data_IF_504875521048
#
_entry.id   IF_504875521048
#
_cell.length_a   1.000
_cell.length_b   1.000
_cell.length_c   1.000
_cell.angle_alpha   90.00
_cell.angle_beta   90.00
_cell.angle_gamma   90.00
#
_symmetry.space_group_name_H-M   'P 1'
#
loop_
_entity.id
_entity.type
_entity.pdbx_description
1 polymer ?
#
# COMPACT_ATOMS: atom_id res chain seq x y z
N UNK A 1 25.09 -5.25 -11.00
CA UNK A 1 25.30 -6.37 -9.73
C UNK A 1 23.47 -6.88 -9.92
N UNK A 2 23.12 -8.27 -10.09
CA UNK A 2 21.97 -8.68 -10.15
C UNK A 2 20.93 -8.22 -8.72
N UNK A 3 20.11 -7.34 -9.33
CA UNK A 3 18.86 -7.45 -8.41
C UNK A 3 18.64 -8.59 -7.72
N UNK A 4 18.65 -8.81 -6.33
CA UNK A 4 18.35 -10.10 -5.45
C UNK A 4 17.05 -9.98 -5.73
N UNK A 5 16.79 -11.02 -6.39
CA UNK A 5 15.35 -11.61 -6.26
C UNK A 5 14.99 -11.94 -4.55
N UNK A 6 14.58 -10.57 -3.84
CA UNK A 6 14.61 -11.02 -2.36
C UNK A 6 12.72 -11.67 -2.23
N UNK A 7 12.70 -12.81 -1.63
CA UNK A 7 12.07 -13.60 -1.43
C UNK A 7 10.76 -12.92 -0.61
N UNK A 8 9.69 -12.37 -1.69
CA UNK A 8 8.57 -12.53 -1.63
C UNK A 8 8.00 -13.47 -1.42
N UNK A 9 7.15 -13.81 -0.29
CA UNK A 9 6.32 -15.28 -0.42
C UNK A 9 5.11 -15.43 -1.33
N UNK A 10 5.02 -15.91 -2.28
CA UNK A 10 3.58 -16.37 -2.92
C UNK A 10 3.13 -17.30 -1.88
N UNK A 11 1.83 -16.46 -1.58
CA UNK A 11 0.89 -16.92 -0.81
C UNK A 11 0.89 -18.37 -0.70
N UNK A 12 0.96 -19.06 0.38
CA UNK A 12 0.68 -20.62 0.20
C UNK A 12 -0.73 -20.82 0.82
N UNK A 13 -1.41 -21.11 -0.16
CA UNK A 13 -2.58 -21.82 0.41
C UNK A 13 -3.60 -22.29 -0.75
N UNK A 14 -3.77 -23.76 -0.21
CA UNK A 14 -4.63 -24.87 -1.71
C UNK A 14 -6.11 -24.09 -1.74
N UNK A 15 -6.71 -23.37 -1.39
CA UNK A 15 -8.23 -23.06 -1.51
C UNK A 15 -8.47 -21.36 -2.11
N UNK A 16 -7.47 -20.92 -2.44
CA UNK A 16 -8.12 -19.58 -3.25
C UNK A 16 -8.68 -19.93 -4.69
N UNK A 17 -9.45 -21.32 -5.14
CA UNK A 17 -9.98 -21.43 -6.13
C UNK A 17 -11.38 -20.78 -6.00
N UNK A 18 -11.86 -20.34 -4.44
CA UNK A 18 -12.81 -20.26 -4.36
C UNK A 18 -13.04 -18.44 -4.39
N UNK A 19 -15.02 -17.64 -5.10
CA UNK A 19 -14.73 -16.66 -5.23
C UNK A 19 -14.73 -15.67 -4.70
N UNK A 20 -13.49 -14.75 -4.37
CA UNK A 20 -13.13 -13.68 -3.86
C UNK A 20 -13.52 -12.72 -4.45
N UNK A 21 -14.32 -11.86 -3.92
CA UNK A 21 -15.03 -10.65 -4.30
C UNK A 21 -14.49 -9.01 -4.00
N UNK A 22 -13.16 -8.32 -4.24
CA UNK A 22 -13.25 -7.52 -4.09
C UNK A 22 -13.86 -6.28 -4.94
N UNK A 23 -13.70 -5.05 -4.27
CA UNK A 23 -14.12 -3.90 -5.48
C UNK A 23 -12.88 -2.73 -4.86
N UNK A 24 -12.38 -2.20 -6.38
CA UNK A 24 -11.28 -0.82 -6.41
C UNK A 24 -12.27 -0.06 -7.14
N UNK A 25 -11.59 1.16 -6.98
CA UNK A 25 -12.24 2.26 -8.23
C UNK A 25 -10.91 2.45 -9.12
N UNK A 26 -11.46 3.39 -10.55
CA UNK A 26 -10.61 3.91 -11.35
C UNK A 26 -9.59 3.43 -11.90
N UNK A 27 -8.97 4.12 -13.11
CA UNK A 27 -8.39 3.26 -14.03
C UNK A 27 -6.83 2.69 -13.57
N UNK A 28 -6.72 2.44 -12.46
CA UNK A 28 -5.84 2.11 -11.51
C UNK A 28 -5.18 0.60 -11.75
N UNK A 29 -3.45 0.74 -12.71
CA UNK A 29 -3.18 -0.60 -12.65
C UNK A 29 -2.93 -1.55 -12.02
N UNK A 30 -2.80 -0.82 -10.88
CA UNK A 30 -2.70 -1.71 -9.33
C UNK A 30 -4.69 -1.85 -9.10
N UNK A 31 -5.14 -1.82 -9.48
CA UNK A 31 -7.03 -1.99 -8.97
C UNK A 31 -6.75 -3.53 -8.82
N UNK A 32 -7.19 -3.57 -8.08
CA UNK A 32 -7.69 -5.04 -7.82
C UNK A 32 -8.60 -6.06 -8.97
N UNK A 33 -8.91 -5.30 -9.64
CA UNK A 33 -9.14 -6.15 -11.13
C UNK A 33 -8.24 -7.06 -11.64
N UNK A 34 -6.73 -6.90 -11.42
CA UNK A 34 -6.34 -7.79 -12.24
C UNK A 34 -5.75 -8.89 -11.33
N UNK A 35 -5.93 -8.49 -9.84
CA UNK A 35 -5.22 -9.99 -9.41
C UNK A 35 -7.03 -10.95 -8.87
N UNK A 36 -7.32 -12.00 -10.62
CA UNK A 36 -7.97 -12.80 -10.48
C UNK A 36 -9.88 -12.72 -10.36
N UNK A 37 -10.14 -11.72 -9.68
CA UNK A 37 -11.11 -11.30 -9.29
C UNK A 37 -12.18 -10.38 -10.08
N UNK A 38 -12.54 -11.34 -11.45
CA UNK A 38 -13.67 -10.70 -12.48
C UNK A 38 -14.56 -10.35 -12.77
N UNK A 39 -14.90 -10.29 -10.70
CA UNK A 39 -16.26 -9.73 -10.07
C UNK A 39 -16.17 -8.25 -9.08
N UNK A 40 -14.80 -7.81 -9.50
CA UNK A 40 -14.75 -6.93 -8.88
C UNK A 40 -15.01 -5.49 -9.16
N UNK A 41 -16.12 -5.15 -9.12
CA UNK A 41 -16.82 -3.74 -9.54
C UNK A 41 -16.43 -2.75 -9.01
N UNK A 42 -16.09 -1.19 -10.50
CA UNK A 42 -15.87 -0.48 -9.98
C UNK A 42 -16.49 0.44 -8.86
N UNK A 43 -16.33 1.35 -8.07
CA UNK A 43 -16.67 2.24 -7.44
C UNK A 43 -16.19 3.59 -6.93
N UNK A 44 -16.97 4.84 -6.05
CA UNK A 44 -16.51 5.70 -6.07
C UNK A 44 -16.52 6.27 -4.65
N UNK A 45 -17.55 5.15 -3.98
CA UNK A 45 -17.29 5.27 -2.51
C UNK A 45 -17.55 4.07 -1.69
N UNK A 46 -17.36 4.40 -0.11
CA UNK A 46 -17.53 2.92 0.33
C UNK A 46 -18.88 2.49 0.17
N UNK A 47 -20.24 3.37 -0.03
CA UNK A 47 -21.67 3.08 0.15
C UNK A 47 -21.47 2.11 -1.02
N UNK A 48 -20.92 2.17 -2.31
CA UNK A 48 -20.79 1.73 -3.92
C UNK A 48 -19.81 0.25 -3.61
N UNK A 49 -18.87 0.50 -2.56
CA UNK A 49 -18.34 -1.27 -2.55
C UNK A 49 -19.34 -1.85 -2.11
N UNK A 50 -19.89 -1.53 -0.86
CA UNK A 50 -20.41 -2.44 0.33
C UNK A 50 -21.95 -2.82 -1.03
N UNK A 51 -22.27 -1.89 -1.35
CA UNK A 51 -23.90 -2.39 -2.24
C UNK A 51 -23.59 -3.62 -3.23
N UNK A 52 -21.96 -3.02 -4.13
CA UNK A 52 -21.08 -3.77 -5.16
C UNK A 52 -20.87 -5.74 -4.14
N UNK A 53 -20.43 -5.64 -3.20
CA UNK A 53 -20.53 -6.68 -2.80
C UNK A 53 -21.18 -7.97 -1.98
N UNK A 54 -22.83 -7.14 -2.00
CA UNK A 54 -24.04 -7.55 -1.81
C UNK A 54 -24.25 -8.06 -2.59
N UNK A 55 -23.82 -7.39 -3.56
CA UNK A 55 -24.82 -8.01 -5.17
C UNK A 55 -24.00 -8.91 -5.97
N UNK A 56 -22.80 -8.64 -5.64
CA UNK A 56 -22.13 -9.87 -6.23
C UNK A 56 -22.27 -11.21 -5.24
N UNK A 57 -23.01 -11.63 -3.97
CA UNK A 57 -23.20 -12.39 -3.55
C UNK A 57 -24.17 -13.12 -3.79
N UNK A 58 -24.07 -14.34 -4.85
CA UNK A 58 -25.20 -15.30 -4.65
C UNK A 58 -25.63 -16.27 -3.75
N UNK A 59 -25.03 -15.85 -2.47
CA UNK A 59 -25.37 -16.37 -1.21
C UNK A 59 -24.91 -17.57 -0.35
N UNK A 60 -23.30 -17.66 -1.01
CA UNK A 60 -22.28 -18.76 -0.67
C UNK A 60 -21.14 -18.90 -0.22
N UNK A 61 -20.68 -17.44 0.07
CA UNK A 61 -19.53 -16.85 0.10
C UNK A 61 -18.37 -16.96 1.47
N UNK A 62 -17.96 -17.79 1.60
CA UNK A 62 -17.39 -17.88 2.76
C UNK A 62 -16.64 -16.62 3.18
N UNK A 63 -15.93 -16.05 2.53
CA UNK A 63 -15.22 -14.64 2.55
C UNK A 63 -15.48 -13.64 1.78
N UNK A 64 -15.47 -12.78 2.35
CA UNK A 64 -15.65 -11.20 1.27
C UNK A 64 -14.55 -10.36 1.60
N UNK A 65 -14.22 -9.86 0.11
CA UNK A 65 -12.92 -8.51 0.06
C UNK A 65 -13.50 -7.35 0.00
N UNK A 66 -12.24 -6.88 0.52
CA UNK A 66 -12.08 -4.98 0.16
C UNK A 66 -10.46 -5.17 -0.38
N UNK A 67 -10.74 -4.08 -1.76
CA UNK A 67 -8.85 -4.09 -1.58
C UNK A 67 -8.80 -2.67 -2.29
N UNK A 68 -7.99 -1.85 -2.18
CA UNK A 68 -7.40 -0.46 -2.13
C UNK A 68 -5.96 -0.41 -1.71
N UNK A 69 -5.71 1.04 -1.71
CA UNK A 69 -4.25 1.66 -1.09
C UNK A 69 -4.57 1.49 0.40
N UNK A 70 -3.90 1.35 1.25
CA UNK A 70 -3.41 0.94 2.71
C UNK A 70 -2.69 2.01 3.29
N UNK A 71 -2.78 2.08 4.51
CA UNK A 71 -2.18 2.62 5.67
C UNK A 71 -2.54 1.98 7.44
N UNK A 72 -1.69 1.94 7.96
CA UNK A 72 -1.84 1.18 9.25
C UNK A 72 -3.22 2.20 9.78
N UNK A 73 -4.25 1.02 10.14
CA UNK A 73 -5.56 2.34 10.45
C UNK A 73 -6.16 2.68 9.46
N UNK A 74 -5.68 2.29 8.10
CA UNK A 74 -6.62 3.36 7.39
C UNK A 74 -6.74 2.24 5.80
N UNK A 75 -7.39 2.26 4.96
CA UNK A 75 -8.23 1.48 3.64
C UNK A 75 -9.12 2.79 2.49
N UNK A 76 -8.20 2.77 1.65
CA UNK A 76 -9.18 3.41 0.70
C UNK A 76 -10.22 2.57 -0.16
N UNK A 77 -10.95 3.20 -0.72
CA UNK A 77 -12.52 2.45 -0.92
C UNK A 77 -12.89 3.23 -1.94
N UNK A 78 -12.35 3.94 -2.82
CA UNK A 78 -12.68 4.91 -3.62
C UNK A 78 -12.24 6.15 -4.39
N UNK A 79 -11.30 6.66 -3.52
CA UNK A 79 -10.43 7.49 -3.79
C UNK A 79 -9.86 7.41 -5.35
N UNK A 80 -8.91 5.90 -5.49
CA UNK A 80 -7.98 5.68 -6.44
C UNK A 80 -6.49 6.85 -6.20
N UNK A 81 -5.51 6.49 -7.16
CA UNK A 81 -4.13 6.50 -6.80
C UNK A 81 -3.49 8.28 -6.56
N UNK A 82 -4.63 9.22 -7.15
CA UNK A 82 -4.51 10.40 -6.74
C UNK A 82 -4.60 10.58 -5.21
N UNK A 83 -5.26 10.36 -4.60
CA UNK A 83 -6.29 10.97 -3.11
C UNK A 83 -7.47 11.45 -3.78
N UNK A 84 -8.35 11.87 -2.89
CA UNK A 84 -9.55 12.25 -2.82
C UNK A 84 -9.92 13.40 -1.65
N UNK A 85 -10.18 14.34 -1.84
CA UNK A 85 -10.89 14.74 -0.05
C UNK A 85 -12.03 14.63 0.13
N UNK A 86 -13.01 13.78 -0.43
CA UNK A 86 -14.26 12.82 -0.19
C UNK A 86 -14.02 12.12 1.11
N UNK A 87 -14.15 12.09 2.35
CA UNK A 87 -14.26 11.30 3.30
C UNK A 87 -14.87 10.33 3.28
N UNK A 88 -15.96 9.92 2.90
CA UNK A 88 -16.36 8.87 2.37
C UNK A 88 -15.69 8.05 1.24
N UNK A 89 -14.70 8.20 0.47
CA UNK A 89 -13.92 7.19 0.52
C UNK A 89 -12.53 6.25 1.24
N UNK A 90 -13.22 5.90 2.16
CA UNK A 90 -11.73 5.97 3.01
C UNK A 90 -12.54 5.17 4.06
N UNK A 91 -12.18 4.47 4.87
CA UNK A 91 -12.58 3.69 5.80
C UNK A 91 -11.15 4.09 6.95
N UNK A 92 -11.48 4.68 8.42
CA UNK A 92 -10.07 4.89 9.33
C UNK A 92 -11.21 5.09 10.53
N UNK A 93 -9.89 4.99 11.56
CA UNK A 93 -11.52 4.88 12.66
C UNK A 93 -12.03 6.81 12.99
N UNK A 94 -11.35 7.59 12.52
CA UNK A 94 -11.99 8.89 12.62
C UNK A 94 -12.76 9.71 11.75
N UNK A 95 -13.39 8.63 10.84
CA UNK A 95 -14.74 9.24 9.89
C UNK A 95 -15.33 7.84 10.14
N UNK A 96 -15.53 7.35 11.05
CA UNK A 96 -16.85 6.15 10.94
C UNK A 96 -17.77 6.50 11.03
N UNK A 97 -18.50 7.25 11.72
CA UNK A 97 -19.95 7.68 11.29
C UNK A 97 -19.74 7.92 9.59
N UNK A 98 -19.55 7.24 8.46
CA UNK A 98 -19.91 7.71 7.39
C UNK A 98 -19.46 6.42 6.74
N UNK A 99 -18.79 5.59 7.68
CA UNK A 99 -19.15 4.14 6.81
C UNK A 99 -19.57 2.83 7.91
N UNK A 100 -19.62 3.11 9.12
CA UNK A 100 -20.26 2.41 10.21
C UNK A 100 -21.36 1.55 9.53
N UNK A 101 -22.68 2.61 9.44
CA UNK A 101 -23.95 1.87 9.30
C UNK A 101 -23.98 1.35 7.77
N UNK A 102 -22.48 1.37 6.97
CA UNK A 102 -22.68 0.83 5.62
C UNK A 102 -21.96 -0.50 6.06
N UNK A 103 -21.03 -0.87 6.57
CA UNK A 103 -20.75 -2.04 7.21
C UNK A 103 -21.58 -2.85 7.84
N UNK A 104 -22.78 -2.21 8.40
CA UNK A 104 -23.70 -2.94 9.51
C UNK A 104 -24.49 -3.61 8.56
N UNK A 105 -25.05 -3.69 6.94
CA UNK A 105 -25.69 -4.35 6.21
C UNK A 105 -24.82 -5.38 5.77
N UNK A 106 -23.37 -5.60 6.15
CA UNK A 106 -23.48 -7.10 6.34
C UNK A 106 -23.54 -8.11 7.66
N UNK A 107 -24.15 -7.48 8.96
CA UNK A 107 -24.97 -8.57 9.53
C UNK A 107 -25.74 -10.18 9.39
N UNK A 108 -26.27 -10.00 8.49
CA UNK A 108 -27.30 -11.10 7.79
C UNK A 108 -26.87 -11.26 6.82
N UNK A 109 -25.30 -11.20 6.25
CA UNK A 109 -24.77 -11.59 5.14
C UNK A 109 -24.35 -13.11 5.52
N UNK A 110 -24.03 -14.28 4.65
CA UNK A 110 -23.69 -15.24 4.59
C UNK A 110 -22.17 -15.25 4.43
N UNK A 111 -21.67 -14.92 4.70
CA UNK A 111 -19.91 -14.81 4.79
C UNK A 111 -19.14 -14.87 6.32
N UNK A 112 -17.91 -15.62 6.61
CA UNK A 112 -17.69 -15.74 7.98
C UNK A 112 -16.22 -14.89 8.03
N UNK A 113 -15.47 -14.54 7.24
CA UNK A 113 -14.41 -13.69 7.22
C UNK A 113 -14.30 -12.22 6.05
N UNK A 114 -14.36 -11.10 6.70
CA UNK A 114 -13.75 -9.84 5.61
C UNK A 114 -12.19 -10.02 5.67
N UNK A 115 -11.53 -9.64 4.35
CA UNK A 115 -10.35 -9.58 3.86
C UNK A 115 -9.96 -8.29 3.58
N UNK A 116 -9.36 -7.63 3.90
CA UNK A 116 -8.86 -6.52 3.74
C UNK A 116 -7.48 -6.66 3.17
N UNK A 117 -7.63 -6.08 1.88
CA UNK A 117 -6.26 -6.15 0.51
C UNK A 117 -5.55 -4.52 0.33
N UNK A 118 -4.72 -5.01 1.35
CA UNK A 118 -4.10 -3.61 0.92
C UNK A 118 -2.82 -3.15 2.12
N UNK A 119 -1.99 -2.65 2.06
CA UNK A 119 -0.60 -2.30 2.38
C UNK A 119 -1.30 -1.85 3.75
N UNK A 120 -0.51 -3.04 4.70
CA UNK A 120 -0.23 -2.10 6.45
C UNK A 120 -0.83 -1.89 6.76
N UNK A 121 -2.49 -2.35 6.90
CA UNK A 121 -3.84 -1.71 7.19
C UNK A 121 -4.03 -2.63 8.27
N UNK A 122 -3.65 -3.41 8.60
CA UNK A 122 -3.64 -4.44 10.01
C UNK A 122 -2.58 -4.10 11.34
N UNK A 123 -1.82 -3.39 10.49
CA UNK A 123 0.15 -2.66 11.37
C UNK A 123 -0.57 -1.86 12.10
N UNK A 124 0.29 -2.42 13.42
CA UNK A 124 0.01 -0.70 14.25
C UNK A 124 -0.73 -1.24 15.27
N UNK A 125 -0.55 -0.03 16.42
CA UNK A 125 -1.83 0.08 17.12
C UNK A 125 -3.20 0.63 16.20
N UNK A 126 -2.79 1.60 15.57
CA UNK A 126 -4.05 1.89 14.44
C UNK A 126 -4.55 0.80 13.91
N UNK A 127 -4.04 0.22 13.22
CA UNK A 127 -4.83 -1.00 12.73
C UNK A 127 -5.23 -2.35 13.21
N UNK A 128 -5.01 -2.43 14.57
CA UNK A 128 -5.58 -3.22 15.55
C UNK A 128 -6.74 -2.89 16.08
N UNK A 129 -6.82 -1.43 16.07
CA UNK A 129 -7.86 -0.89 16.55
C UNK A 129 -8.92 -0.28 15.04
N UNK A 130 -8.79 -0.50 13.93
CA UNK A 130 -9.41 -0.15 12.59
C UNK A 130 -10.35 -1.39 12.54
N UNK A 131 -9.50 -2.99 12.70
CA UNK A 131 -9.93 -3.68 12.05
C UNK A 131 -10.94 -4.10 13.28
N UNK A 132 -10.53 -4.15 14.61
CA UNK A 132 -11.72 -4.33 15.72
C UNK A 132 -13.25 -3.26 15.42
N UNK A 133 -13.05 -2.05 15.22
CA UNK A 133 -14.15 -1.48 14.47
C UNK A 133 -14.67 -2.04 13.87
N UNK A 134 -14.42 -1.95 12.68
CA UNK A 134 -15.06 -3.31 11.65
C UNK A 134 -15.52 -4.03 11.97
N UNK A 135 -14.88 -5.04 12.58
CA UNK A 135 -15.43 -6.41 13.22
C UNK A 135 -16.85 -6.70 13.86
N UNK A 136 -16.66 -5.13 14.50
CA UNK A 136 -17.76 -4.65 15.87
C UNK A 136 -19.32 -4.54 14.47
N UNK A 137 -18.75 -3.36 13.36
CA UNK A 137 -20.05 -3.42 12.67
C UNK A 137 -20.12 -3.58 11.57
N UNK A 138 -19.55 -5.10 11.43
CA UNK A 138 -19.93 -5.87 10.44
C UNK A 138 -20.27 -7.55 11.04
N UNK A 139 -19.73 -7.51 12.44
CA UNK A 139 -20.20 -8.60 13.20
C UNK A 139 -19.77 -10.06 12.38
N UNK A 140 -18.57 -9.58 11.95
CA UNK A 140 -17.43 -10.59 11.06
C UNK A 140 -16.24 -10.87 11.91
N UNK A 141 -15.53 -11.72 11.51
CA UNK A 141 -13.99 -11.76 11.46
C UNK A 141 -13.35 -10.92 10.40
N UNK A 142 -12.65 -9.62 10.93
CA UNK A 142 -12.07 -9.30 10.47
C UNK A 142 -10.51 -9.33 10.09
N UNK A 143 -9.88 -9.64 8.52
CA UNK A 143 -8.25 -9.45 8.56
C UNK A 143 -8.03 -8.49 7.25
N UNK A 144 -6.53 -8.38 8.19
CA UNK A 144 -5.60 -7.34 6.78
C UNK A 144 -4.20 -7.55 7.25
N UNK A 145 -3.61 -7.23 6.11
CA UNK A 145 -1.77 -7.25 6.12
C UNK A 145 -1.49 -6.54 7.38
N UNK A 146 -0.44 -6.78 7.26
CA UNK A 146 1.00 -5.85 8.59
C UNK A 146 1.99 -5.26 7.77
N UNK A 147 2.21 -6.00 6.59
CA UNK A 147 3.20 -5.14 5.63
C UNK A 147 2.48 -4.94 4.22
N UNK A 148 3.36 -4.85 3.23
CA UNK A 148 3.24 -4.24 1.96
C UNK A 148 2.83 -5.77 1.19
N UNK A 149 1.70 -4.87 0.38
CA UNK A 149 0.90 -6.16 -0.65
C UNK A 149 0.94 -5.25 -1.66
N UNK A 150 1.42 -6.13 -3.14
CA UNK A 150 1.49 -6.31 -4.31
C UNK A 150 0.47 -7.40 -5.07
N UNK A 151 0.10 -6.00 -6.08
CA UNK A 151 -0.85 -7.31 -7.24
C UNK A 151 0.54 -7.50 -8.22
N UNK A 152 0.93 -8.91 -8.73
CA UNK A 152 1.19 -10.07 -9.72
C UNK A 152 0.96 -9.38 -11.02
N UNK A 153 1.28 -9.39 -12.22
CA UNK A 153 0.98 -10.07 -12.99
C UNK A 153 2.00 -10.22 -13.82
N UNK A 154 1.53 -12.05 -14.19
CA UNK A 154 2.74 -12.33 -15.70
C UNK A 154 1.71 -12.90 -16.79
N UNK A 155 1.68 -12.41 -17.75
CA UNK A 155 0.95 -12.71 -18.88
C UNK A 155 -0.37 -12.57 -18.86
N UNK A 156 -1.31 -13.77 -18.56
CA UNK A 156 -2.70 -13.90 -17.84
C UNK A 156 -3.18 -13.98 -16.85
N UNK A 157 -1.92 -14.38 -15.87
CA UNK A 157 -2.11 -14.89 -14.51
C UNK A 157 -1.42 -13.46 -13.51
N UNK A 158 -2.63 -13.84 -12.78
CA UNK A 158 -2.46 -12.51 -11.35
C UNK A 158 -2.24 -13.05 -9.92
N UNK A 159 -1.24 -12.78 -8.94
CA UNK A 159 -1.44 -13.40 -7.72
C UNK A 159 -1.50 -11.70 -7.08
N UNK A 160 -1.47 -12.28 -5.37
CA UNK A 160 -0.92 -10.84 -4.70
C UNK A 160 0.61 -11.85 -4.07
N UNK A 161 1.57 -10.59 -4.02
CA UNK A 161 2.70 -10.91 -3.27
C UNK A 161 2.87 -10.30 -1.43
N UNK A 162 3.69 -10.74 -0.93
CA UNK A 162 3.49 -9.77 0.43
C UNK A 162 5.12 -9.63 0.32
N UNK A 163 5.31 -8.62 1.29
CA UNK A 163 6.64 -8.29 2.10
C UNK A 163 7.10 -9.17 2.80
N UNK A 164 8.07 -9.63 2.63
CA UNK A 164 8.95 -10.94 3.74
C UNK A 164 7.90 -10.75 5.12
N UNK A 165 7.81 -11.36 6.39
CA UNK A 165 7.49 -11.16 7.50
C UNK A 165 6.08 -10.34 7.47
N UNK A 166 5.46 -9.60 6.67
CA UNK A 166 4.32 -9.14 6.48
C UNK A 166 3.22 -10.94 7.15
N UNK A 167 2.77 -10.03 7.99
CA UNK A 167 1.55 -10.99 8.56
C UNK A 167 -0.08 -10.96 8.98
N UNK A 168 -1.10 -11.94 8.90
CA UNK A 168 -2.44 -11.42 9.26
C UNK A 168 -2.79 -10.86 10.30
N UNK A 169 -3.13 -9.37 10.71
CA UNK A 169 -3.51 -9.13 11.54
C UNK A 169 -5.09 -9.55 11.73
N UNK A 170 -5.53 -10.16 12.76
CA UNK A 170 -7.19 -10.39 12.71
C UNK A 170 -7.93 -9.98 14.01
N UNK A 171 -8.97 -9.40 13.88
CA UNK A 171 -10.11 -9.18 14.77
C UNK A 171 -11.19 -9.50 14.87
N UNK A 172 -11.94 -10.02 15.55
CA UNK A 172 -13.28 -11.19 15.70
C UNK A 172 -14.14 -9.76 16.48
N UNK A 173 -15.75 -10.47 16.06
CA UNK A 173 -16.66 -9.06 16.09
C UNK A 173 -16.87 -9.57 17.89
N UNK A 174 -16.35 -10.40 18.42
CA UNK A 174 -16.86 -10.96 19.69
C UNK A 174 -15.55 -10.04 20.91
N UNK A 175 -14.72 -9.74 20.57
CA UNK A 175 -13.42 -9.08 21.16
C UNK A 175 -13.88 -8.19 21.95
N UNK A 176 -13.53 -7.69 23.26
CA UNK A 176 -14.16 -6.61 24.18
C UNK A 176 -13.10 -5.75 23.90
N UNK A 177 -12.05 -5.54 23.55
CA UNK A 177 -10.29 -4.66 23.54
C UNK A 177 -10.17 -5.20 21.90
N UNK A 178 -9.64 -4.09 21.56
CA UNK A 178 -8.76 -4.54 20.19
C UNK A 178 -7.85 -5.42 20.02
N UNK A 179 -7.20 -6.45 19.25
CA UNK A 179 -6.27 -7.57 19.43
C UNK A 179 -4.85 -6.62 19.88
N UNK A 180 -3.53 -7.34 20.03
CA UNK A 180 -2.61 -6.90 20.28
C UNK A 180 -1.97 -6.26 19.03
N UNK A 181 -1.66 -5.40 18.80
CA UNK A 181 -0.49 -4.38 17.68
C UNK A 181 0.49 -5.18 17.38
N UNK A 182 0.71 -5.05 15.95
CA UNK A 182 1.86 -5.98 15.10
C UNK A 182 2.53 -5.41 14.92
N UNK A 183 3.75 -5.09 14.78
CA UNK A 183 4.55 -4.28 13.29
C UNK A 183 4.49 -3.90 12.46
N UNK A 184 5.04 -3.33 11.96
CA UNK A 184 5.36 -3.51 10.30
C UNK A 184 6.34 -4.56 9.71
N UNK A 185 6.49 -5.01 8.95
CA UNK A 185 8.18 -6.02 8.78
C UNK A 185 9.01 -4.96 8.62
N UNK A 186 9.79 -4.86 9.29
CA UNK A 186 11.05 -3.78 8.75
C UNK A 186 12.50 -4.21 8.64
N UNK A 187 12.32 -5.62 7.98
CA UNK A 187 13.10 -6.10 7.17
C UNK A 187 14.52 -5.65 6.94
N UNK A 188 14.50 -4.20 6.68
CA UNK A 188 15.41 -3.73 5.66
C UNK A 188 16.26 -3.01 6.81
N UNK A 189 15.97 -2.43 7.36
CA UNK A 189 16.97 -1.46 8.59
C UNK A 189 18.39 -2.28 9.79
N UNK A 190 19.00 -2.74 9.33
CA UNK A 190 19.88 -3.40 9.70
C UNK A 190 21.34 -4.15 8.72
N UNK A 191 21.54 -3.28 7.77
CA UNK A 191 22.09 -3.63 6.94
C UNK A 191 22.76 -2.38 6.22
N UNK A 192 23.25 -1.65 6.76
CA UNK A 192 24.29 -0.16 6.60
C UNK A 192 25.38 -0.07 6.00
N UNK A 193 25.51 -0.06 4.44
CA UNK A 193 26.29 0.69 3.41
C UNK A 193 26.35 1.79 3.08
N UNK A 194 26.40 3.25 3.71
CA UNK A 194 25.96 4.30 2.94
C UNK A 194 26.30 4.58 1.54
N UNK A 195 24.67 4.21 0.89
CA UNK A 195 24.93 4.56 -0.84
C UNK A 195 25.08 5.56 -1.09
N UNK A 196 26.41 5.71 -2.25
CA UNK A 196 26.90 6.96 -2.89
C UNK A 196 26.07 6.61 -4.03
N UNK A 197 25.32 5.93 -4.71
CA UNK A 197 24.71 5.76 -5.88
C UNK A 197 23.21 5.40 -5.76
N UNK A 198 22.47 5.43 -6.76
CA UNK A 198 21.01 4.60 -6.87
C UNK A 198 21.27 4.11 -8.27
N UNK A 199 20.54 2.78 -8.47
CA UNK A 199 20.40 2.40 -9.72
C UNK A 199 18.74 2.76 -10.40
N UNK A 200 18.61 2.87 -11.58
CA UNK A 200 17.27 3.03 -12.74
C UNK A 200 17.10 2.44 -13.92
N UNK A 201 16.15 2.11 -14.20
CA UNK A 201 16.13 1.59 -15.87
C UNK A 201 15.26 2.90 -16.63
N UNK A 202 16.72 2.97 -17.87
CA UNK A 202 16.43 3.86 -18.79
C UNK A 202 15.96 3.05 -19.99
N UNK A 203 14.96 2.55 -20.17
CA UNK A 203 14.48 1.66 -21.17
C UNK A 203 14.45 0.10 -20.74
N UNK A 204 15.53 -0.35 -21.54
CA UNK A 204 16.55 -1.99 -21.03
C UNK A 204 17.54 -1.63 -20.60
N UNK A 205 18.07 -0.37 -20.48
CA UNK A 205 19.55 -0.01 -19.53
C UNK A 205 19.35 0.15 -17.99
N UNK A 206 19.92 -0.63 -17.41
CA UNK A 206 20.28 -0.19 -15.83
C UNK A 206 21.62 1.00 -15.57
N UNK A 207 20.63 2.07 -15.30
CA UNK A 207 21.95 3.05 -15.29
C UNK A 207 21.74 3.34 -13.80
N UNK A 208 23.26 3.59 -13.18
CA UNK A 208 23.81 3.87 -11.96
C UNK A 208 24.15 5.06 -11.93
N UNK A 209 23.26 6.18 -10.82
CA UNK A 209 23.64 7.58 -10.92
C UNK A 209 24.47 7.76 -9.21
N UNK A 210 26.01 8.63 -9.68
CA UNK A 210 26.37 8.87 -8.37
C UNK A 210 25.35 10.32 -7.69
N UNK A 211 25.48 10.02 -6.21
CA UNK A 211 24.67 11.47 -5.34
C UNK A 211 25.35 12.53 -6.01
N UNK A 212 26.64 12.60 -6.51
CA UNK A 212 27.30 13.55 -6.95
C UNK A 212 26.77 14.14 -8.11
N UNK A 213 26.07 13.49 -8.87
CA UNK A 213 25.87 13.89 -10.33
C UNK A 213 24.47 14.85 -10.13
N UNK A 214 23.65 14.77 -9.00
CA UNK A 214 22.43 15.16 -8.36
C UNK A 214 22.83 17.03 -8.19
N UNK A 215 21.80 17.81 -9.27
CA UNK A 215 22.17 19.09 -8.98
C UNK A 215 20.91 19.87 -8.05
N UNK A 216 19.55 19.15 -8.34
CA UNK A 216 18.48 19.31 -8.07
C UNK A 216 17.69 18.50 -7.52
N UNK A 217 17.30 18.84 -6.08
CA UNK A 217 16.36 17.71 -5.60
C UNK A 217 14.65 18.49 -5.28
N UNK A 218 13.49 18.25 -5.34
CA UNK A 218 12.38 18.54 -5.10
C UNK A 218 11.49 17.24 -4.33
N UNK A 219 10.57 17.69 -3.49
CA UNK A 219 9.88 16.90 -2.79
C UNK A 219 8.39 17.75 -2.96
N UNK A 220 7.42 16.88 -3.55
CA UNK A 220 5.93 17.53 -3.36
C UNK A 220 5.19 16.98 -2.65
N UNK A 221 4.79 17.37 -1.46
CA UNK A 221 3.76 16.84 -0.85
C UNK A 221 2.46 17.18 -1.18
N UNK A 222 1.22 16.49 -0.57
CA UNK A 222 -0.12 16.29 -1.11
C UNK A 222 -1.00 17.63 -1.03
N UNK A 223 -0.37 18.38 -0.68
CA UNK A 223 -0.86 19.87 -0.66
C UNK A 223 -0.43 20.64 -1.93
N UNK A 224 0.50 19.86 -2.73
CA UNK A 224 1.12 20.39 -3.94
C UNK A 224 2.51 21.55 -3.64
N UNK A 225 2.68 21.43 -1.92
CA UNK A 225 3.98 22.45 -1.52
C UNK A 225 5.40 22.04 -2.25
N UNK A 226 5.83 22.57 -2.69
CA UNK A 226 7.16 21.91 -3.38
C UNK A 226 8.43 22.44 -2.09
N UNK A 227 8.89 21.40 -1.68
CA UNK A 227 10.19 21.48 -0.91
C UNK A 227 11.55 21.56 -1.38
N UNK A 228 11.92 22.02 -1.67
CA UNK A 228 13.99 22.24 -2.13
C UNK A 228 14.62 21.84 -1.33
N UNK A 229 15.36 20.69 -1.54
CA UNK A 229 16.05 20.19 -0.52
C UNK A 229 17.46 21.28 -0.60
N UNK A 230 18.07 21.59 0.60
CA UNK A 230 19.14 22.23 0.29
C UNK A 230 20.35 21.14 -0.23
N UNK A 231 21.46 21.68 -1.23
CA UNK A 231 22.10 20.91 -1.80
C UNK A 231 23.33 20.94 -0.87
N UNK A 232 23.00 21.28 0.34
CA UNK A 232 24.47 20.62 1.70
C UNK A 232 23.72 18.95 1.64
N UNK A 233 22.46 19.29 2.19
CA UNK A 233 21.78 18.25 2.60
C UNK A 233 21.61 17.05 1.17
N UNK A 234 21.67 17.45 0.05
CA UNK A 234 21.47 16.21 -1.20
C UNK A 234 21.54 14.71 -0.53
N UNK A 235 22.96 14.35 -0.20
CA UNK A 235 23.77 13.12 0.08
C UNK A 235 22.47 12.56 1.53
N UNK A 236 22.82 13.34 2.44
CA UNK A 236 22.29 12.42 3.64
C UNK A 236 20.17 12.29 2.95
N UNK A 237 19.64 13.65 2.22
CA UNK A 237 18.94 12.96 1.88
C UNK A 237 18.42 11.91 0.36
N UNK A 238 19.85 11.62 -0.24
CA UNK A 238 19.69 10.55 -1.14
C UNK A 238 20.07 8.89 -0.14
N UNK A 239 20.50 9.17 0.99
CA UNK A 239 21.05 8.13 1.51
C UNK A 239 19.80 7.79 2.54
N UNK A 240 18.94 8.53 2.64
CA UNK A 240 18.07 8.20 3.48
C UNK A 240 16.96 7.81 2.49
N UNK A 241 16.52 7.94 1.40
CA UNK A 241 16.00 7.64 0.38
C UNK A 241 16.63 6.57 -0.35
N UNK A 242 17.42 6.18 -0.55
CA UNK A 242 17.79 4.93 -0.84
C UNK A 242 18.63 3.94 -0.06
N UNK A 243 17.93 4.36 1.18
CA UNK A 243 18.36 3.43 2.88
C UNK A 243 18.34 2.40 2.18
N UNK A 244 17.62 1.27 1.36
CA UNK A 244 17.61 0.23 1.22
C UNK A 244 18.51 -0.59 0.03
N UNK A 245 18.89 -1.68 -0.44
CA UNK A 245 19.22 -2.25 -1.58
C UNK A 245 17.75 -2.28 -2.38
N UNK A 246 18.02 -1.26 -3.86
CA UNK A 246 16.96 -1.84 -4.94
C UNK A 246 16.20 -3.02 -4.71
N UNK A 247 14.68 -2.81 -4.91
CA UNK A 247 14.11 -3.90 -4.80
C UNK A 247 13.01 -3.75 -5.83
N UNK A 248 13.31 -5.40 -6.80
CA UNK A 248 12.44 -5.38 -8.14
C UNK A 248 10.63 -5.97 -7.36
N UNK A 249 10.02 -4.15 -8.72
CA UNK A 249 8.70 -5.00 -7.93
C UNK A 249 8.15 -5.09 -9.24
N UNK A 250 7.52 -5.80 -9.93
CA UNK A 250 6.95 -6.11 -11.33
C UNK A 250 5.77 -5.65 -11.27
N UNK A 251 4.83 -5.36 -9.95
CA UNK A 251 3.98 -4.54 -9.70
C UNK A 251 3.48 -3.45 -9.32
N UNK A 252 2.11 -2.66 -9.84
CA UNK A 252 1.87 -1.61 -9.06
C UNK A 252 1.55 -1.83 -6.94
N UNK A 253 1.96 -0.84 -6.53
CA UNK A 253 1.63 -0.76 -4.92
C UNK A 253 0.79 -0.22 -4.70
N UNK A 254 0.00 -1.21 -3.55
CA UNK A 254 -1.47 -0.87 -3.38
C UNK A 254 -1.46 0.17 -1.91
N UNK A 255 -0.35 0.84 -1.73
CA UNK A 255 -0.22 2.25 -0.60
C UNK A 255 -0.90 3.45 -1.26
N UNK A 256 -0.97 4.32 0.00
CA UNK A 256 -0.95 5.85 -0.59
C UNK A 256 0.11 6.32 -0.48
N UNK A 257 0.23 7.44 -1.74
CA UNK A 257 0.85 8.18 -2.30
C UNK A 257 1.32 9.79 -1.47
N UNK A 258 2.43 9.42 -0.45
CA UNK A 258 2.07 10.67 0.47
C UNK A 258 3.01 11.70 0.02
N UNK A 259 3.99 11.70 -0.64
CA UNK A 259 4.73 12.66 -1.87
C UNK A 259 5.33 12.13 -3.12
N UNK A 260 5.66 13.10 -3.77
CA UNK A 260 6.57 12.85 -4.74
C UNK A 260 7.73 13.66 -4.76
N UNK A 261 9.13 12.69 -5.21
CA UNK A 261 10.00 13.05 -5.35
C UNK A 261 11.10 13.40 -6.68
N UNK A 262 11.33 14.46 -6.94
CA UNK A 262 12.07 14.78 -8.45
C UNK A 262 13.23 14.96 -8.06
N UNK A 263 14.27 13.93 -8.81
CA UNK A 263 15.60 14.00 -8.69
C UNK A 263 16.79 14.30 -10.08
N UNK A 264 16.54 15.90 -10.02
CA UNK A 264 17.61 16.07 -11.46
C UNK A 264 18.69 16.03 -11.62
N UNK A 265 19.58 15.52 -12.21
CA UNK A 265 20.89 14.87 -13.10
C UNK A 265 21.17 14.99 -14.17
N UNK A 266 22.34 16.18 -14.49
CA UNK A 266 22.60 16.24 -15.91
C UNK A 266 21.29 16.59 -16.52
N UNK A 267 20.74 16.38 -17.90
CA UNK A 267 19.76 17.17 -18.49
C UNK A 267 18.13 16.03 -18.17
N UNK A 268 18.49 15.35 -17.30
CA UNK A 268 17.66 14.35 -16.83
C UNK A 268 16.45 14.67 -15.27
N UNK A 269 15.16 14.00 -15.21
CA UNK A 269 14.53 14.07 -14.34
C UNK A 269 14.01 12.83 -14.40
N UNK A 270 13.88 12.41 -12.89
CA UNK A 270 13.63 11.26 -11.95
C UNK A 270 12.52 11.41 -11.48
N UNK A 271 11.47 10.61 -11.47
CA UNK A 271 10.32 10.94 -10.39
C UNK A 271 10.10 9.69 -9.76
N UNK A 272 10.07 10.18 -8.52
CA UNK A 272 9.85 8.81 -7.52
C UNK A 272 8.35 9.13 -6.59
N UNK A 273 7.42 8.21 -6.35
CA UNK A 273 6.05 7.87 -5.35
C UNK A 273 6.78 7.58 -4.07
N UNK A 274 6.37 8.49 -2.92
CA UNK A 274 6.57 7.85 -2.00
C UNK A 274 5.38 7.51 -1.12
N UNK A 275 4.69 6.19 -0.72
CA UNK A 275 4.59 5.39 -0.28
C UNK A 275 4.36 4.94 1.35
N UNK A 276 3.31 6.10 1.99
CA UNK A 276 3.09 6.01 3.55
C UNK A 276 4.21 6.21 3.86
N UNK A 277 4.99 7.59 3.23
CA UNK A 277 6.47 7.97 4.36
C UNK A 277 7.45 6.54 4.39
N UNK A 278 7.49 5.52 3.97
CA UNK A 278 8.58 4.46 4.53
C UNK A 278 9.04 3.81 3.15
N UNK A 279 8.03 3.62 1.49
CA UNK A 279 8.46 2.96 0.71
C UNK A 279 8.62 4.68 -0.86
N UNK A 280 9.52 4.24 -1.50
CA UNK A 280 9.09 4.47 -2.96
C UNK A 280 10.25 4.09 -3.99
N UNK A 281 8.97 3.98 -4.95
CA UNK A 281 9.00 3.43 -5.92
C UNK A 281 9.02 4.61 -7.42
N UNK A 282 10.05 3.87 -8.35
CA UNK A 282 10.50 4.42 -9.27
C UNK A 282 9.25 5.15 -10.37
N UNK A 283 8.67 6.18 -11.34
CA UNK A 283 7.23 6.04 -11.80
C UNK A 283 7.65 5.59 -13.23
N UNK A 284 7.07 4.46 -13.09
CA UNK A 284 7.10 3.75 -14.57
C UNK A 284 8.29 2.73 -14.55
N UNK A 285 8.80 2.65 -13.37
CA UNK A 285 9.83 1.18 -13.24
C UNK A 285 9.51 0.40 -12.35
N UNK A 286 10.15 -0.65 -12.05
CA UNK A 286 9.64 -1.71 -11.68
C UNK A 286 10.37 -1.98 -9.81
N UNK A 287 11.21 -0.94 -10.15
CA UNK A 287 12.70 -0.19 -8.84
C UNK A 287 11.81 0.20 -7.57
N UNK A 288 12.21 0.09 -6.58
CA UNK A 288 11.69 0.36 -5.24
C UNK A 288 12.85 0.62 -4.00
N UNK A 289 12.62 1.22 -3.03
CA UNK A 289 13.32 1.00 -1.80
C UNK A 289 12.54 1.65 -0.63
N UNK A 290 12.90 0.66 0.17
CA UNK A 290 12.45 1.60 1.54
C UNK A 290 12.99 2.90 1.98
N UNK A 291 12.45 3.49 2.93
CA UNK A 291 13.42 4.43 3.24
C UNK A 291 13.42 4.89 4.66
N UNK A 292 14.19 5.32 5.38
CA UNK A 292 15.02 5.89 6.70
C UNK A 292 13.28 5.79 7.48
N UNK A 293 13.63 5.25 8.71
CA UNK A 293 12.86 6.40 9.42
C UNK A 293 12.73 7.79 9.65
N UNK A 294 14.44 8.10 9.42
CA UNK A 294 14.70 9.99 9.66
C UNK A 294 14.87 10.69 8.69
N UNK A 295 14.49 10.02 7.27
CA UNK A 295 13.66 11.04 6.21
C UNK A 295 12.74 11.94 6.71
N UNK A 296 11.52 11.57 7.62
CA UNK A 296 10.61 12.31 7.71
C UNK A 296 10.81 13.77 8.64
N UNK A 297 12.16 13.84 9.11
CA UNK A 297 12.30 14.70 10.06
C UNK A 297 12.82 15.99 9.10
N UNK A 298 13.93 15.42 7.48
CA UNK A 298 14.41 16.00 6.64
C UNK A 298 13.28 16.75 6.00
N UNK A 299 12.00 16.49 5.73
CA UNK A 299 11.11 16.99 5.06
C UNK A 299 10.11 17.30 5.93
N UNK A 300 9.63 16.94 7.00
CA UNK A 300 8.86 17.80 7.87
C UNK A 300 9.43 19.01 8.59
N UNK A 301 10.44 19.90 7.96
CA UNK A 301 11.16 21.39 8.97
C UNK A 301 11.32 22.48 7.62
N UNK A 302 10.13 22.41 6.84
CA UNK A 302 9.85 23.85 6.10
C UNK A 302 8.59 23.83 6.15
#
# INVERSE_FOLDING_TARGET
MLAKELFFERLPDPDFNKEVYSVSSHNDNASNHSAIYLRARRHLTTQEAVNNLRNGSNGLKRVLGIGGHGAPGFVETGAGPSGSSDENQYIYAGNQSLWADQLERFFNERFNEFVIYSCSTGANRSGAHLLWLIAKHAEKQVIARTGLLYAVRQGNKYWFETEKGATWQRAHYDMIEPPEPIDTPHQFLNYRNPMKSFEYFDGNILVVINFSEVHKIEVIDNNKKIIEIDQESYFLFLDRVFYTEGISIEGEILGIVSKQIFIYFKDKKLELSIYEDRFCKFVGQPIGYYLSEDLKSLISFQ
#
